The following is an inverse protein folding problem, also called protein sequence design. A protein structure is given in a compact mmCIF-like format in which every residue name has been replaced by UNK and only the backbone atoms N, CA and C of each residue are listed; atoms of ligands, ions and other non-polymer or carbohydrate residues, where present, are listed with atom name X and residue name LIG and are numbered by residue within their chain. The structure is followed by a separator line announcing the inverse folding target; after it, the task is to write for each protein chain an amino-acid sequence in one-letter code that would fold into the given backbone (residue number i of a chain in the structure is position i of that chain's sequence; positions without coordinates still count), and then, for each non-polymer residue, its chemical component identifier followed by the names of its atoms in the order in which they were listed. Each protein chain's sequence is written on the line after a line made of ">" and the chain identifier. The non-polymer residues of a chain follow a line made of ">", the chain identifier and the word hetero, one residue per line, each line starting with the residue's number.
data_IF_572350919727
#
_entry.id   IF_572350919727
#
_cell.length_a   1.000
_cell.length_b   1.000
_cell.length_c   1.000
_cell.angle_alpha   90.00
_cell.angle_beta   90.00
_cell.angle_gamma   90.00
#
_symmetry.space_group_name_H-M   'P 1'
#
loop_
_entity.id
_entity.type
_entity.pdbx_description
1 polymer ?
#
# COMPACT_ATOMS: atom_id res chain seq x y z
N UNK A 1 -2.16 14.50 19.62
CA UNK A 1 -2.96 14.74 18.68
C UNK A 1 -2.76 13.45 17.78
N UNK A 2 -3.51 12.58 17.73
CA UNK A 2 -3.27 11.28 17.71
C UNK A 2 -2.96 11.39 16.13
N UNK A 3 -1.93 10.71 16.36
CA UNK A 3 -1.34 10.43 14.92
C UNK A 3 -1.16 8.62 14.19
N UNK A 4 -2.39 8.32 14.74
CA UNK A 4 -2.42 6.54 14.40
C UNK A 4 -2.67 6.45 12.96
N UNK A 5 -4.07 7.23 12.60
CA UNK A 5 -4.50 7.50 11.50
C UNK A 5 -3.06 7.72 10.14
N UNK A 6 -1.75 8.70 10.36
CA UNK A 6 -1.37 9.08 9.39
C UNK A 6 0.24 7.91 9.73
N UNK A 7 0.40 6.98 10.69
CA UNK A 7 1.24 6.51 10.99
C UNK A 7 0.74 4.92 10.34
N UNK A 8 -0.31 4.10 10.12
CA UNK A 8 -0.78 3.29 9.70
C UNK A 8 -0.78 3.73 7.90
N UNK A 9 -1.86 4.75 7.48
CA UNK A 9 -1.37 5.30 6.16
C UNK A 9 0.10 4.94 5.55
N UNK A 10 1.17 5.93 6.05
CA UNK A 10 2.59 5.43 5.99
C UNK A 10 3.33 3.90 5.43
N UNK A 11 2.69 3.02 6.69
CA UNK A 11 2.82 1.90 6.97
C UNK A 11 2.34 1.50 5.78
N UNK A 12 1.14 1.57 5.33
CA UNK A 12 0.09 0.75 4.28
C UNK A 12 0.95 1.06 2.42
N UNK A 13 1.66 2.34 2.56
CA UNK A 13 2.21 2.59 1.67
C UNK A 13 3.81 1.79 1.46
N UNK A 14 4.46 1.61 2.60
CA UNK A 14 5.84 1.16 2.69
C UNK A 14 5.18 -0.33 2.49
N UNK A 15 4.20 -0.94 2.51
CA UNK A 15 3.88 -1.95 2.61
C UNK A 15 3.53 -2.34 0.83
N UNK A 16 2.59 -1.51 0.24
CA UNK A 16 2.61 -1.82 -0.98
C UNK A 16 3.65 -1.73 -1.72
N UNK A 17 4.64 -0.92 -1.66
CA UNK A 17 6.04 -0.89 -1.97
C UNK A 17 7.36 -1.86 -1.80
N UNK A 18 7.00 -2.68 -0.53
CA UNK A 18 7.57 -3.86 -0.84
C UNK A 18 6.92 -5.15 -1.10
N UNK A 19 5.29 -5.55 -1.37
CA UNK A 19 4.81 -6.46 -1.91
C UNK A 19 5.12 -5.74 -3.60
N UNK A 20 5.21 -4.56 -4.01
CA UNK A 20 5.79 -4.84 -4.99
C UNK A 20 6.92 -4.76 -5.68
N UNK A 21 7.91 -4.67 -5.35
CA UNK A 21 9.01 -5.16 -4.87
C UNK A 21 9.42 -6.77 -5.18
N UNK A 22 8.75 -7.45 -4.24
CA UNK A 22 8.82 -8.32 -4.55
C UNK A 22 8.19 -9.61 -5.58
N UNK A 23 7.07 -8.73 -6.09
CA UNK A 23 6.87 -9.10 -7.36
C UNK A 23 7.63 -8.51 -8.63
N UNK A 24 8.71 -7.98 -8.77
CA UNK A 24 9.77 -6.89 -9.40
C UNK A 24 8.96 -5.93 -10.40
N UNK A 25 7.51 -5.45 -9.81
CA UNK A 25 7.21 -4.48 -10.36
C UNK A 25 7.13 -3.37 -10.58
N UNK A 26 7.03 -2.45 -11.01
CA UNK A 26 7.27 -0.66 -10.98
C UNK A 26 5.57 -0.03 -11.01
N UNK A 27 5.43 1.30 -10.41
CA UNK A 27 4.48 1.98 -10.26
C UNK A 27 3.98 1.90 -11.77
N UNK A 28 3.97 1.68 -12.75
CA UNK A 28 2.95 1.39 -13.82
C UNK A 28 2.98 0.29 -13.93
N UNK A 29 2.67 -0.69 -13.53
CA UNK A 29 2.41 -2.01 -13.51
C UNK A 29 1.34 -2.42 -12.74
N UNK A 30 1.75 -1.75 -11.36
CA UNK A 30 0.67 -1.86 -10.60
C UNK A 30 -0.78 -1.22 -10.79
N UNK A 31 -0.47 0.61 -11.22
CA UNK A 31 -1.39 1.20 -11.67
C UNK A 31 -2.29 0.46 -12.90
N UNK A 32 -1.60 -0.31 -13.86
CA UNK A 32 -2.00 -0.96 -14.66
C UNK A 32 -2.78 -2.39 -14.25
N UNK A 33 -2.48 -3.01 -13.28
CA UNK A 33 -3.26 -4.29 -13.00
C UNK A 33 -3.79 -4.14 -12.03
N UNK A 34 -4.32 -3.02 -11.50
CA UNK A 34 -5.16 -1.83 -10.15
C UNK A 34 -6.17 -1.42 -10.52
N UNK A 35 -6.42 -1.00 -12.10
CA UNK A 35 -7.40 -0.07 -12.65
C UNK A 35 -7.30 1.18 -12.86
N UNK A 36 -5.83 1.71 -12.33
CA UNK A 36 -5.47 2.85 -11.47
C UNK A 36 -5.29 3.74 -12.49
N UNK A 37 -5.53 5.03 -12.68
CA UNK A 37 -4.29 6.44 -13.46
C UNK A 37 -3.34 6.08 -12.77
N UNK A 38 -1.98 6.29 -13.80
CA UNK A 38 -0.69 5.95 -12.69
C UNK A 38 -0.71 7.37 -12.05
N UNK A 39 -0.96 8.55 -12.47
CA UNK A 39 -0.86 9.68 -11.78
C UNK A 39 -1.44 9.72 -10.11
N UNK A 40 -2.75 8.75 -10.08
CA UNK A 40 -3.68 8.64 -8.96
C UNK A 40 -2.21 8.14 -8.12
N UNK A 41 -2.46 7.06 -8.71
CA UNK A 41 -1.44 5.70 -7.78
C UNK A 41 -0.27 6.48 -7.48
N UNK A 42 0.98 7.34 -8.51
CA UNK A 42 2.15 7.94 -7.79
C UNK A 42 1.51 8.86 -6.69
N UNK A 43 0.32 9.67 -6.80
CA UNK A 43 -0.16 10.84 -5.16
C UNK A 43 -0.52 9.77 -4.13
N UNK A 44 -0.79 8.63 -4.64
CA UNK A 44 -0.87 7.81 -3.12
C UNK A 44 0.20 7.47 -2.49
N UNK A 45 0.68 7.15 -3.53
CA UNK A 45 2.31 5.99 -3.03
C UNK A 45 3.13 7.12 -2.50
N UNK A 46 3.12 8.34 -2.89
CA UNK A 46 3.97 9.39 -2.32
C UNK A 46 3.87 9.90 -1.31
N UNK A 47 2.03 10.09 -1.06
CA UNK A 47 1.37 10.38 0.42
C UNK A 47 0.92 11.99 0.03
N UNK A 48 1.17 12.26 -1.21
CA UNK A 48 0.32 13.90 -2.03
C UNK A 48 -1.02 13.47 -2.07
N UNK A 49 -1.82 12.24 -1.36
CA UNK A 49 -3.21 12.54 -1.63
C UNK A 49 -3.27 10.82 -0.71
N UNK A 50 -4.20 11.11 0.10
CA UNK A 50 -4.67 10.20 0.69
C UNK A 50 -4.83 8.77 -0.10
N UNK A 51 -5.58 7.51 0.70
CA UNK A 51 -5.65 6.61 -0.21
C UNK A 51 -7.16 6.33 -0.19
N UNK A 52 -7.84 6.34 -1.06
CA UNK A 52 -9.50 6.07 -0.86
C UNK A 52 -9.50 4.26 -0.77
N UNK A 53 -10.47 3.55 0.24
CA UNK A 53 -10.63 2.46 0.45
C UNK A 53 -10.92 1.39 -0.66
N UNK A 54 -11.58 2.42 -1.86
CA UNK A 54 -11.59 1.52 -3.13
C UNK A 54 -10.64 1.54 -3.78
N UNK A 55 -9.46 2.34 -4.05
CA UNK A 55 -8.13 2.49 -4.73
C UNK A 55 -7.75 1.61 -3.71
N UNK A 56 -7.23 1.22 -2.41
CA UNK A 56 -6.58 0.20 -1.47
C UNK A 56 -7.12 -1.13 -1.89
N UNK A 57 -8.47 -1.79 -2.10
CA UNK A 57 -9.16 -2.56 -2.47
C UNK A 57 -8.36 -3.26 -3.62
N UNK A 58 -8.59 -2.42 -4.74
CA UNK A 58 -7.63 -2.60 -6.05
C UNK A 58 -6.51 -2.79 -6.25
N UNK A 59 -5.59 -2.22 -5.24
CA UNK A 59 -4.38 -2.45 -5.04
C UNK A 59 -4.37 -3.28 -4.70
N UNK A 60 -4.43 -4.05 -3.64
CA UNK A 60 -4.58 -5.35 -2.59
C UNK A 60 -5.40 -6.80 -3.86
N UNK A 61 -5.90 -6.47 -4.32
CA UNK A 61 -6.65 -7.40 -5.33
C UNK A 61 -5.44 -7.75 -6.38
N UNK A 62 -4.57 -6.88 -7.15
CA UNK A 62 -3.85 -6.73 -8.32
C UNK A 62 -2.45 -6.58 -7.63
N UNK A 63 -1.91 -7.30 -6.12
CA UNK A 63 -0.90 -7.57 -5.49
C UNK A 63 -1.36 -9.26 -5.27
N UNK A 64 -2.39 -9.73 -5.32
CA UNK A 64 -3.38 -11.21 -4.81
C UNK A 64 -3.13 -11.56 -3.54
N UNK A 65 -3.71 -9.70 -2.81
CA UNK A 65 -3.73 -10.23 -1.24
C UNK A 65 -5.34 -9.60 -0.90
N UNK A 66 -5.60 -10.06 -0.30
CA UNK A 66 -7.08 -9.25 0.69
C UNK A 66 -6.63 -8.23 1.04
N UNK A 67 -7.63 -7.44 1.43
CA UNK A 67 -7.27 -5.93 2.07
C UNK A 67 -6.80 -6.68 3.74
N UNK A 68 -6.96 -7.32 3.94
CA UNK A 68 -6.64 -7.95 5.59
C UNK A 68 -5.24 -7.94 5.71
N UNK A 69 -5.27 -8.97 5.06
CA UNK A 69 -3.54 -9.49 4.87
C UNK A 69 -2.50 -8.12 4.66
N UNK A 70 -2.87 -7.42 3.42
CA UNK A 70 -1.90 -6.06 3.31
C UNK A 70 -1.98 -5.29 4.66
N UNK A 71 -3.22 -5.08 5.31
CA UNK A 71 -3.55 -4.17 6.78
C UNK A 71 -2.54 -5.02 7.63
N UNK A 72 -2.74 -6.34 7.88
CA UNK A 72 -1.89 -6.68 8.95
C UNK A 72 -0.61 -6.79 8.44
N UNK A 73 -0.02 -7.26 7.36
CA UNK A 73 1.54 -6.87 7.12
C UNK A 73 1.95 -5.59 7.22
N UNK A 74 1.49 -4.86 7.04
CA UNK A 74 1.58 -2.89 7.53
C UNK A 74 1.89 -2.82 8.96
N UNK A 75 0.55 -3.51 9.30
CA UNK A 75 0.67 -3.24 11.18
C UNK A 75 1.53 -4.16 11.60
N UNK A 76 2.39 -5.42 11.63
CA UNK A 76 3.16 -5.80 12.32
C UNK A 76 4.55 -5.39 12.04
N UNK A 77 5.14 -4.38 10.60
CA UNK A 77 5.63 -3.38 10.30
C UNK A 77 5.61 -2.03 11.28
N UNK A 78 4.69 -1.87 11.48
CA UNK A 78 4.72 -0.51 12.82
C UNK A 78 4.67 -1.15 13.78
N UNK A 79 4.39 -2.07 14.55
CA UNK A 79 4.66 -2.79 16.06
C UNK A 79 6.32 -2.98 15.82
N UNK A 80 7.24 -2.62 14.75
CA UNK A 80 8.52 -3.54 15.03
C UNK A 80 8.76 -5.05 15.00
N UNK A 81 7.31 -5.44 14.85
CA UNK A 81 7.56 -7.17 14.51
C UNK A 81 8.47 -8.23 13.70
N UNK A 82 8.55 -6.96 12.44
CA UNK A 82 9.50 -7.73 11.57
C UNK A 82 11.47 -7.38 12.12
N UNK A 83 11.54 -7.93 13.36
CA UNK A 83 12.96 -8.36 13.63
C UNK A 83 13.14 -9.60 13.10
N UNK A 84 13.95 -9.56 12.12
CA UNK A 84 14.88 -10.62 11.32
C UNK A 84 14.16 -12.11 11.67
#
# INVERSE_FOLDING_TARGET
>A
MGTYGTDIQAALIKQIKAEMAALDWKQPELAQKAGIPKASLHRYLSGDRDLPLPAFLNIANALGLSLGELTERAQRRLDGKDVL
#
